data_IF_797831577289
#
_entry.id   IF_797831577289
#
_cell.length_a   1.000
_cell.length_b   1.000
_cell.length_c   1.000
_cell.angle_alpha   90.00
_cell.angle_beta   90.00
_cell.angle_gamma   90.00
#
_symmetry.space_group_name_H-M   'P 1'
#
loop_
_entity.id
_entity.type
_entity.pdbx_description
1 polymer ?
#
# COMPACT_ATOMS: atom_id res chain seq x y z
N UNK A 1 13.40 14.05 10.53
CA UNK A 1 13.53 12.81 10.08
C UNK A 1 12.37 13.21 8.67
N UNK A 2 12.26 12.43 7.71
CA UNK A 2 11.49 12.47 6.54
C UNK A 2 11.23 10.70 6.28
N UNK A 3 10.11 10.84 6.36
CA UNK A 3 9.42 9.53 6.00
C UNK A 3 7.96 8.99 4.81
N UNK A 4 8.38 7.94 4.30
CA UNK A 4 7.63 8.18 3.16
C UNK A 4 8.13 8.21 1.85
N UNK A 5 9.86 8.84 2.07
CA UNK A 5 10.78 9.53 1.34
C UNK A 5 10.55 9.01 -0.24
N UNK A 6 10.24 7.78 -0.70
CA UNK A 6 10.48 7.74 -2.07
C UNK A 6 9.14 7.82 -3.16
N UNK A 7 8.38 8.93 -2.02
CA UNK A 7 7.13 9.67 -2.70
C UNK A 7 7.18 11.14 -2.79
N UNK A 8 8.81 11.33 -2.88
CA UNK A 8 9.17 13.05 -2.43
C UNK A 8 9.20 13.58 -3.60
N UNK A 9 8.63 14.13 -4.61
CA UNK A 9 9.11 15.23 -5.35
C UNK A 9 10.77 15.95 -5.46
N UNK A 10 11.25 16.00 -6.76
CA UNK A 10 12.67 16.41 -6.53
C UNK A 10 12.81 17.88 -6.00
N UNK A 11 11.87 18.68 -5.87
CA UNK A 11 11.49 19.92 -5.18
C UNK A 11 11.76 19.76 -3.88
N UNK A 12 10.62 18.72 -3.19
CA UNK A 12 10.94 18.99 -1.78
C UNK A 12 12.32 18.23 -1.12
N UNK A 13 12.60 17.24 -1.91
CA UNK A 13 13.87 16.35 -1.75
C UNK A 13 14.84 17.72 -1.71
N UNK A 14 15.37 18.50 -2.85
CA UNK A 14 16.14 19.53 -2.72
C UNK A 14 16.12 20.29 -1.53
N UNK A 15 14.73 21.13 -1.44
CA UNK A 15 14.53 22.01 -0.07
C UNK A 15 15.17 20.66 1.36
N UNK A 16 15.01 19.48 1.62
CA UNK A 16 15.25 19.00 1.95
C UNK A 16 16.55 18.73 2.59
N UNK A 17 17.25 18.12 1.29
CA UNK A 17 18.76 17.99 1.20
C UNK A 17 19.93 19.55 1.62
N UNK A 18 19.12 20.88 1.02
CA UNK A 18 19.56 22.10 1.79
C UNK A 18 19.92 22.25 2.87
N UNK A 19 18.89 21.77 4.05
CA UNK A 19 18.71 21.98 5.39
C UNK A 19 19.97 21.86 5.99
N UNK A 20 21.11 22.82 7.10
CA UNK A 20 21.98 22.66 7.89
C UNK A 20 21.74 21.31 8.96
N UNK A 21 20.99 20.44 9.19
CA UNK A 21 20.82 19.59 10.02
C UNK A 21 21.40 18.17 9.94
N UNK A 22 20.91 17.22 11.03
CA UNK A 22 21.00 15.90 10.98
C UNK A 22 19.45 15.37 9.83
N UNK A 23 19.70 14.92 8.90
CA UNK A 23 18.99 14.17 7.89
C UNK A 23 19.09 12.43 7.77
N UNK A 24 17.90 11.87 8.00
CA UNK A 24 17.35 10.84 7.77
C UNK A 24 16.05 10.59 7.38
N UNK A 25 16.29 9.69 6.29
CA UNK A 25 15.42 9.00 5.54
C UNK A 25 14.96 8.04 5.53
N UNK A 26 13.82 7.84 5.35
CA UNK A 26 12.92 6.48 5.58
C UNK A 26 11.65 6.26 5.00
N UNK A 27 11.71 5.07 4.18
CA UNK A 27 10.98 4.77 2.69
C UNK A 27 11.27 3.15 2.23
N UNK A 28 10.51 3.25 1.54
CA UNK A 28 10.59 1.60 0.46
C UNK A 28 10.87 2.04 -1.01
N UNK A 29 12.04 1.43 -1.45
CA UNK A 29 12.12 1.47 -2.96
C UNK A 29 11.05 1.09 -4.23
N UNK A 30 10.83 0.03 -3.21
CA UNK A 30 10.03 -0.78 -4.25
C UNK A 30 8.54 -0.47 -3.75
N UNK A 31 7.95 0.00 -3.22
CA UNK A 31 6.75 0.90 -3.24
C UNK A 31 6.58 2.47 -3.82
N UNK A 32 7.44 2.63 -4.55
CA UNK A 32 6.96 3.92 -5.16
C UNK A 32 5.99 3.23 -6.74
N UNK A 33 4.84 4.11 -6.54
CA UNK A 33 3.81 3.08 -6.74
C UNK A 33 3.55 4.55 -7.72
N UNK A 34 3.82 5.98 -8.43
CA UNK A 34 3.65 7.04 -8.64
C UNK A 34 4.49 7.44 -9.68
N UNK A 35 5.60 6.41 -10.36
CA UNK A 35 6.19 6.68 -11.27
C UNK A 35 5.53 6.67 -12.92
N UNK A 36 4.60 6.40 -12.95
CA UNK A 36 3.83 6.43 -14.27
C UNK A 36 3.70 7.95 -15.23
N UNK A 37 3.71 8.86 -13.92
CA UNK A 37 4.00 10.08 -14.20
C UNK A 37 5.43 10.86 -15.19
N UNK A 38 6.04 10.04 -15.49
CA UNK A 38 7.94 10.09 -14.81
C UNK A 38 8.88 10.74 -14.44
N UNK A 39 8.45 10.27 -12.77
CA UNK A 39 8.62 10.80 -11.55
C UNK A 39 9.64 9.95 -11.73
N UNK A 40 11.02 10.11 -10.94
CA UNK A 40 12.18 9.41 -11.23
C UNK A 40 11.98 9.07 -9.23
N UNK A 41 12.56 8.11 -8.84
CA UNK A 41 12.16 7.32 -7.10
C UNK A 41 13.23 8.51 -6.44
N UNK A 42 12.72 8.98 -5.48
CA UNK A 42 13.38 10.05 -4.86
C UNK A 42 14.34 9.21 -3.83
N UNK A 43 14.18 7.56 -3.44
CA UNK A 43 15.13 7.08 -2.91
C UNK A 43 16.67 6.84 -3.86
N UNK A 44 16.63 7.13 -4.96
CA UNK A 44 17.57 7.00 -6.23
C UNK A 44 18.32 8.47 -6.32
N UNK A 45 18.03 9.49 -5.27
CA UNK A 45 18.54 10.21 -5.21
C UNK A 45 19.39 11.15 -4.24
N UNK A 46 19.14 10.46 -3.49
CA UNK A 46 19.61 10.48 -1.95
C UNK A 46 21.21 10.08 -1.34
N UNK A 47 21.49 10.79 -1.56
CA UNK A 47 23.40 10.28 -1.53
C UNK A 47 23.87 10.43 0.04
N UNK A 48 23.05 9.57 0.49
CA UNK A 48 23.70 8.97 1.75
C UNK A 48 23.25 7.20 2.11
N UNK A 49 24.15 7.08 2.67
CA UNK A 49 24.18 5.81 3.27
C UNK A 49 22.99 4.83 3.49
N UNK A 50 22.83 4.01 3.09
CA UNK A 50 21.45 3.16 3.12
C UNK A 50 21.29 1.68 3.94
N UNK A 51 20.48 1.44 4.83
CA UNK A 51 20.41 0.82 5.63
C UNK A 51 19.72 -0.46 5.66
N UNK A 52 19.71 -1.56 5.11
CA UNK A 52 18.18 -2.30 4.48
C UNK A 52 17.40 -2.70 5.98
N UNK A 53 16.22 -2.36 6.03
CA UNK A 53 15.44 -3.19 7.11
C UNK A 53 14.94 -4.23 6.34
N UNK A 54 14.97 -5.55 6.60
CA UNK A 54 14.30 -6.44 5.52
C UNK A 54 13.61 -7.34 6.37
N UNK A 55 13.38 -6.70 7.56
CA UNK A 55 12.72 -8.34 8.42
C UNK A 55 11.02 -7.00 8.93
N UNK A 56 10.04 -7.93 8.58
CA UNK A 56 8.86 -7.35 8.53
C UNK A 56 8.13 -7.78 9.95
N UNK A 57 7.52 -6.89 11.11
CA UNK A 57 7.03 -7.35 11.89
C UNK A 57 5.82 -7.52 12.07
N UNK A 58 5.00 -7.11 10.57
CA UNK A 58 3.66 -6.98 10.31
C UNK A 58 2.90 -8.12 10.09
N UNK A 59 3.68 -9.21 9.51
CA UNK A 59 3.53 -10.45 8.83
C UNK A 59 3.83 -11.39 9.35
N UNK A 60 3.82 -12.50 9.11
CA UNK A 60 4.45 -13.69 8.73
C UNK A 60 5.35 -14.37 7.69
N UNK A 61 5.94 -15.59 8.04
CA UNK A 61 6.79 -16.10 6.57
C UNK A 61 5.89 -16.39 5.44
N UNK A 62 4.70 -16.93 5.80
CA UNK A 62 4.22 -17.21 4.33
C UNK A 62 3.33 -15.61 3.50
N UNK A 63 3.20 -14.73 4.52
CA UNK A 63 3.14 -13.70 3.24
C UNK A 63 4.06 -13.18 2.52
N UNK A 64 5.38 -12.71 3.67
CA UNK A 64 6.64 -12.63 2.74
C UNK A 64 7.03 -13.73 1.69
N UNK A 65 7.08 -14.88 1.72
CA UNK A 65 7.17 -15.77 0.56
C UNK A 65 6.73 -15.73 -0.71
N UNK A 66 5.19 -15.02 -0.33
CA UNK A 66 4.43 -14.18 -1.60
C UNK A 66 4.86 -13.03 -2.46
N UNK A 67 5.13 -12.21 -1.15
CA UNK A 67 5.71 -10.90 -1.61
C UNK A 67 7.41 -10.64 -2.39
N UNK A 68 8.30 -11.75 -1.62
CA UNK A 68 9.42 -11.98 -2.28
C UNK A 68 9.28 -12.44 -3.28
N UNK A 69 8.47 -13.41 -4.00
CA UNK A 69 8.19 -14.04 -5.80
C UNK A 69 7.92 -12.60 -6.29
N UNK A 70 7.16 -11.38 -5.42
CA UNK A 70 6.32 -10.89 -6.58
C UNK A 70 7.83 -9.74 -6.91
N UNK A 71 8.34 -9.14 -6.14
CA UNK A 71 9.78 -8.45 -5.98
C UNK A 71 10.64 -9.04 -6.61
N UNK A 72 10.81 -10.81 -6.55
CA UNK A 72 12.13 -10.91 -6.96
C UNK A 72 12.34 -11.04 -8.84
N UNK A 73 11.33 -10.80 -9.28
CA UNK A 73 11.29 -10.20 -10.70
C UNK A 73 11.23 -8.62 -11.08
N UNK A 74 11.61 -8.15 -10.08
CA UNK A 74 12.28 -6.79 -10.31
C UNK A 74 13.75 -6.80 -9.53
N UNK A 75 14.19 -7.54 -8.49
CA UNK A 75 15.26 -7.60 -8.38
C UNK A 75 15.45 -8.78 -8.00
N UNK A 76 16.34 -10.06 -7.91
CA UNK A 76 16.35 -11.08 -7.52
C UNK A 76 17.35 -11.50 -6.12
N UNK A 77 17.88 -10.11 -5.90
CA UNK A 77 18.85 -10.04 -4.73
C UNK A 77 17.72 -9.50 -3.33
N UNK A 78 16.46 -9.06 -3.35
CA UNK A 78 15.74 -8.06 -2.44
C UNK A 78 15.17 -9.68 -1.86
N UNK A 79 15.30 -9.66 -0.75
CA UNK A 79 14.61 -10.47 0.43
C UNK A 79 14.20 -9.86 1.87
N UNK A 80 12.68 -10.12 1.79
CA UNK A 80 12.18 -9.21 2.62
C UNK A 80 11.84 -11.11 3.91
N UNK A 81 12.19 -10.51 5.10
CA UNK A 81 12.14 -11.93 6.14
C UNK A 81 10.92 -11.70 7.37
N UNK A 82 9.59 -12.81 7.44
CA UNK A 82 8.71 -12.34 8.32
C UNK A 82 8.59 -12.51 9.83
N UNK A 83 9.10 -11.67 10.54
CA UNK A 83 8.90 -11.74 12.00
C UNK A 83 7.59 -11.25 12.75
N UNK A 84 6.91 -11.03 11.98
CA UNK A 84 5.48 -10.58 12.57
C UNK A 84 4.35 -11.57 13.30
N UNK A 85 3.30 -12.07 13.51
CA UNK A 85 2.23 -12.57 13.84
C UNK A 85 2.32 -14.14 12.55
N UNK A 86 1.74 -14.78 13.14
CA UNK A 86 1.40 -16.07 12.32
C UNK A 86 0.46 -15.44 11.39
N UNK A 87 0.61 -15.62 9.90
CA UNK A 87 -0.49 -15.43 8.82
C UNK A 87 -0.61 -16.44 7.74
N UNK A 88 -2.01 -16.25 7.48
CA UNK A 88 -2.62 -17.69 6.62
C UNK A 88 -2.95 -16.62 5.07
N UNK A 89 -2.28 -17.61 3.77
CA UNK A 89 -3.05 -16.90 2.91
C UNK A 89 -3.76 -18.03 1.82
N UNK A 90 -4.76 -17.70 1.65
CA UNK A 90 -5.65 -18.33 1.44
C UNK A 90 -6.62 -17.93 -0.30
N UNK A 91 -6.89 -18.22 -1.15
CA UNK A 91 -7.84 -18.45 -2.30
C UNK A 91 -9.17 -18.11 -1.41
N UNK A 92 -9.72 -17.01 -2.37
CA UNK A 92 -11.04 -15.93 -1.76
C UNK A 92 -12.18 -16.90 -1.52
N UNK A 93 -11.79 -17.96 -2.97
CA UNK A 93 -12.98 -19.11 -2.69
C UNK A 93 -12.96 -20.12 -1.63
N UNK A 94 -11.81 -20.11 -0.66
CA UNK A 94 -11.67 -20.79 0.25
C UNK A 94 -12.04 -20.04 1.69
N UNK A 95 -12.14 -18.79 1.54
CA UNK A 95 -12.68 -17.97 2.88
C UNK A 95 -13.64 -18.39 2.98
N UNK A 96 -13.57 -18.74 4.59
CA UNK A 96 -15.24 -18.50 5.23
C UNK A 96 -15.21 -18.08 6.71
N UNK A 97 -14.39 -17.21 6.92
CA UNK A 97 -14.16 -15.79 7.89
C UNK A 97 -15.24 -15.28 7.98
N UNK A 98 -15.54 -14.92 8.98
CA UNK A 98 -16.36 -13.61 9.91
C UNK A 98 -15.71 -12.38 9.93
N UNK A 99 -14.28 -12.08 9.73
CA UNK A 99 -13.20 -10.95 9.74
C UNK A 99 -14.20 -9.94 9.22
N UNK A 100 -13.11 -8.59 9.42
CA UNK A 100 -13.89 -7.64 8.46
C UNK A 100 -12.29 -7.27 7.84
N UNK A 101 -12.69 -7.66 6.10
CA UNK A 101 -12.54 -7.44 5.19
C UNK A 101 -11.54 -6.53 4.16
N UNK A 102 -10.23 -5.94 4.13
CA UNK A 102 -10.32 -4.57 3.27
C UNK A 102 -10.30 -5.28 1.86
N UNK A 103 -10.81 -4.47 0.51
CA UNK A 103 -10.75 -5.14 -0.54
C UNK A 103 -9.25 -4.01 -1.56
N UNK A 104 -9.00 -4.14 -1.95
CA UNK A 104 -7.84 -3.70 -2.81
C UNK A 104 -7.92 -4.25 -4.44
N UNK A 105 -8.47 -2.86 -5.34
CA UNK A 105 -8.30 -3.12 -6.56
C UNK A 105 -7.59 -2.54 -7.42
N UNK A 106 -6.91 -2.60 -8.47
CA UNK A 106 -6.45 -1.77 -9.10
C UNK A 106 -7.48 -0.75 -9.50
N UNK A 107 -8.64 -0.66 -10.08
CA UNK A 107 -9.75 0.31 -10.73
C UNK A 107 -11.26 0.27 -9.73
N UNK A 108 -11.33 1.48 -9.34
CA UNK A 108 -12.37 1.96 -9.00
C UNK A 108 -13.87 0.86 -9.37
N UNK A 109 -13.92 0.88 -10.51
CA UNK A 109 -14.75 0.28 -11.20
C UNK A 109 -15.52 -1.06 -10.50
N UNK A 110 -14.55 -1.90 -10.57
CA UNK A 110 -14.18 -3.17 -9.40
C UNK A 110 -14.55 -3.46 -8.32
N UNK A 111 -14.02 -2.14 -7.51
CA UNK A 111 -14.37 -2.00 -6.08
C UNK A 111 -15.70 -1.40 -6.18
N UNK A 112 -16.73 -0.84 -7.25
CA UNK A 112 -18.12 -0.20 -6.96
C UNK A 112 -18.59 -2.10 -7.37
N UNK A 113 -18.31 -2.74 -8.19
CA UNK A 113 -18.81 -4.38 -7.99
C UNK A 113 -18.83 -5.25 -6.70
N UNK A 114 -17.73 -4.75 -6.66
CA UNK A 114 -18.04 -5.20 -4.43
C UNK A 114 -18.98 -4.36 -3.86
N UNK A 115 -19.27 -3.16 -3.87
CA UNK A 115 -19.88 -2.21 -3.21
C UNK A 115 -21.32 -2.91 -3.39
N UNK A 116 -21.47 -3.11 -4.93
CA UNK A 116 -23.36 -3.36 -5.12
C UNK A 116 -23.50 -4.50 -4.60
N UNK A 117 -22.39 -6.09 -4.64
CA UNK A 117 -22.38 -6.44 -4.03
C UNK A 117 -22.65 -6.99 -2.53
N UNK A 118 -22.08 -6.68 -1.83
CA UNK A 118 -22.56 -6.20 -0.55
C UNK A 118 -23.67 -5.33 0.15
N UNK A 119 -23.53 -4.60 -0.60
CA UNK A 119 -25.51 -3.69 -0.82
C UNK A 119 -26.49 -4.88 -0.85
N UNK A 120 -26.65 -5.68 -1.89
CA UNK A 120 -27.16 -6.41 -2.30
C UNK A 120 -27.79 -7.84 -0.95
N UNK A 121 -26.43 -8.03 -0.34
CA UNK A 121 -26.60 -8.80 0.39
C UNK A 121 -26.66 -8.36 1.97
N UNK A 122 -27.04 -7.03 1.90
CA UNK A 122 -27.14 -6.60 3.40
C UNK A 122 -25.70 -6.10 4.27
N UNK A 123 -24.71 -6.42 3.92
CA UNK A 123 -23.07 -6.39 3.97
C UNK A 123 -22.95 -4.55 4.49
N UNK A 124 -23.32 -4.22 5.61
CA UNK A 124 -21.83 -2.86 5.98
C UNK A 124 -20.20 -2.69 4.89
N UNK A 125 -20.32 -2.11 4.25
CA UNK A 125 -18.94 -1.72 3.51
C UNK A 125 -19.01 0.32 3.42
N UNK A 126 -17.51 0.02 3.58
CA UNK A 126 -17.03 1.63 3.09
C UNK A 126 -16.20 1.64 2.31
N UNK A 127 -16.57 2.54 1.51
CA UNK A 127 -15.33 3.10 0.18
C UNK A 127 -14.93 4.41 0.43
N UNK A 128 -13.31 4.23 0.48
CA UNK A 128 -12.38 5.06 0.80
C UNK A 128 -11.76 5.59 -0.99
N UNK A 129 -11.83 6.65 -0.95
CA UNK A 129 -11.47 7.61 -2.51
C UNK A 129 -10.61 8.35 -2.20
N UNK A 130 -9.72 8.95 -2.87
CA UNK A 130 -9.11 9.67 -3.02
C UNK A 130 -9.79 11.51 -3.47
N UNK A 131 -10.15 11.65 -4.09
CA UNK A 131 -11.38 12.64 -4.67
C UNK A 131 -12.78 12.72 -4.36
N UNK A 132 -13.36 12.03 -3.20
CA UNK A 132 -15.04 12.30 -3.01
C UNK A 132 -14.60 11.92 -1.38
N UNK A 133 -15.70 12.49 -0.38
CA UNK A 133 -15.69 12.49 0.93
C UNK A 133 -16.16 10.52 1.02
N UNK A 134 -15.60 10.09 1.75
CA UNK A 134 -15.45 8.68 2.07
C UNK A 134 -17.02 7.94 1.94
N UNK A 135 -17.51 6.89 1.16
CA UNK A 135 -19.01 6.97 1.63
C UNK A 135 -18.93 5.59 1.97
N UNK A 136 -19.45 6.03 3.56
CA UNK A 136 -20.12 4.88 3.89
C UNK A 136 -21.00 4.51 3.50
N UNK A 137 -21.66 3.43 2.89
CA UNK A 137 -22.64 2.66 2.47
C UNK A 137 -23.48 2.55 3.72
N UNK A 138 -24.38 3.54 4.29
CA UNK A 138 -24.66 2.73 5.50
C UNK A 138 -25.81 2.79 4.65
N UNK A 139 -26.58 1.18 4.66
CA UNK A 139 -28.00 0.53 4.20
C UNK A 139 -29.07 1.31 4.84
N UNK A 140 -29.32 2.25 3.54
CA UNK A 140 -29.93 3.35 3.78
C UNK A 140 -30.91 4.60 2.42
N UNK A 141 -29.28 5.35 2.08
CA UNK A 141 -29.62 6.25 1.11
C UNK A 141 -28.27 5.91 0.21
N UNK A 142 -28.70 4.89 -0.75
CA UNK A 142 -27.51 5.51 -2.48
C UNK A 142 -28.10 6.28 -3.05
N UNK A 143 -29.61 7.14 -2.91
CA UNK A 143 -29.70 7.34 -3.76
C UNK A 143 -29.51 9.22 -3.71
N UNK A 144 -28.15 9.92 -3.18
CA UNK A 144 -28.07 11.09 -3.53
C UNK A 144 -27.29 11.76 -4.03
N UNK A 145 -27.16 10.85 -5.73
CA UNK A 145 -26.08 10.76 -6.99
C UNK A 145 -27.34 11.14 -7.77
N UNK A 146 -28.02 12.20 -7.54
CA UNK A 146 -28.76 12.81 -9.05
C UNK A 146 -27.71 14.62 -9.06
#
# INVERSE_FOLDING_TARGET
>A
MFDEAQDANAVMLSVILNQNCQQIFVGDRYQSLYQFSGSINAMDLIPYETFPLSNSFRFGQRVTELANKVLHHHNPNVNITGKGFDTEVLRGSEYNGTEQLLFISITNAALFDVLITGYDNNVPMCFIGNKVKSYSAIAGNLLSLR
#
